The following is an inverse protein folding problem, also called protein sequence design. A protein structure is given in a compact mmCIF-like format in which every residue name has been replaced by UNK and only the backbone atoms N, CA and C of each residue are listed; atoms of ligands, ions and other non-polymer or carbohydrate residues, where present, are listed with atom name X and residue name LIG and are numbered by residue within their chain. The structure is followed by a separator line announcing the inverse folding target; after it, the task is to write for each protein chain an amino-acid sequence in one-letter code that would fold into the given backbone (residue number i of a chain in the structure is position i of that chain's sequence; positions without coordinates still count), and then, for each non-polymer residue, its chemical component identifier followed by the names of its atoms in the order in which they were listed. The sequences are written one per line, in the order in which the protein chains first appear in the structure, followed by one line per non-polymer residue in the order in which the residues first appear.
data_IF_332595808381
#
_entry.id   IF_332595808381
#
_cell.length_a   1.000
_cell.length_b   1.000
_cell.length_c   1.000
_cell.angle_alpha   90.00
_cell.angle_beta   90.00
_cell.angle_gamma   90.00
#
_symmetry.space_group_name_H-M   'P 1'
#
loop_
_entity.id
_entity.type
_entity.pdbx_description
1 polymer ?
#
# COMPACT_ATOMS: atom_id res chain seq x y z
N UNK A 1 -6.16 -21.87 -14.32
CA UNK A 1 -7.11 -22.14 -13.21
C UNK A 1 -6.74 -23.02 -12.16
N UNK A 2 -6.05 -23.78 -11.17
CA UNK A 2 -5.78 -24.81 -10.72
C UNK A 2 -6.71 -25.69 -10.36
N UNK A 3 -6.82 -27.41 -10.40
CA UNK A 3 -7.47 -27.93 -10.22
C UNK A 3 -7.31 -28.01 -9.06
N UNK A 4 -8.63 -29.43 -8.70
CA UNK A 4 -8.34 -30.23 -7.26
C UNK A 4 -7.25 -30.62 -6.87
N UNK A 5 -6.02 -31.61 -7.89
CA UNK A 5 -5.13 -32.48 -7.64
C UNK A 5 -3.78 -31.34 -7.27
N UNK A 6 -4.22 -30.18 -7.86
CA UNK A 6 -2.94 -29.20 -7.89
C UNK A 6 -3.05 -28.42 -6.30
N UNK A 7 -4.27 -28.30 -5.40
CA UNK A 7 -5.08 -27.95 -3.80
C UNK A 7 -4.35 -29.02 -3.18
N UNK A 8 -4.63 -30.53 -3.33
CA UNK A 8 -3.84 -31.66 -3.11
C UNK A 8 -2.52 -31.64 -2.90
N UNK A 9 -2.04 -31.35 -3.68
CA UNK A 9 -0.28 -31.46 -3.61
C UNK A 9 -0.24 -30.25 -2.84
N UNK A 10 -0.54 -29.01 -3.15
CA UNK A 10 0.04 -27.91 -1.71
C UNK A 10 0.04 -28.51 -0.76
N UNK A 11 -1.28 -28.84 -0.49
CA UNK A 11 -1.95 -29.31 1.27
C UNK A 11 -1.07 -30.66 1.91
N UNK A 12 -0.49 -31.32 0.96
CA UNK A 12 0.62 -32.32 1.07
C UNK A 12 1.92 -31.93 1.34
N UNK A 13 2.27 -30.89 0.62
CA UNK A 13 3.54 -29.91 0.89
C UNK A 13 3.78 -28.92 2.22
N UNK A 14 2.03 -28.62 2.70
CA UNK A 14 1.96 -27.88 4.35
C UNK A 14 1.86 -28.76 5.09
N UNK A 15 1.69 -30.25 5.13
CA UNK A 15 1.46 -31.26 5.78
C UNK A 15 2.93 -31.48 6.47
N UNK A 16 4.07 -31.60 5.10
CA UNK A 16 5.29 -31.94 5.39
C UNK A 16 5.62 -30.91 6.21
N UNK A 17 5.54 -29.72 5.53
CA UNK A 17 6.69 -28.13 6.19
C UNK A 17 6.20 -28.07 7.72
N UNK A 18 4.73 -28.37 8.01
CA UNK A 18 4.33 -28.24 9.30
C UNK A 18 4.77 -29.40 10.27
N UNK A 19 5.74 -30.61 9.72
CA UNK A 19 5.75 -31.77 10.92
C UNK A 19 6.89 -31.15 10.91
N UNK A 20 7.82 -30.04 10.65
CA UNK A 20 9.32 -29.62 10.65
C UNK A 20 9.53 -28.48 11.50
N UNK A 21 10.44 -28.27 12.87
CA UNK A 21 10.19 -26.62 12.74
C UNK A 21 11.30 -25.96 11.80
N UNK A 22 10.87 -24.91 11.85
CA UNK A 22 12.16 -23.98 11.03
C UNK A 22 13.96 -23.99 11.30
N UNK A 23 14.07 -24.64 12.23
CA UNK A 23 15.46 -24.56 12.92
C UNK A 23 15.69 -25.93 12.38
N UNK A 24 14.79 -26.66 12.31
CA UNK A 24 14.93 -28.57 11.65
C UNK A 24 15.77 -27.88 9.82
N UNK A 25 14.79 -27.24 9.40
CA UNK A 25 15.20 -27.23 8.13
C UNK A 25 15.98 -26.07 7.56
N UNK A 26 16.36 -25.26 8.51
CA UNK A 26 17.84 -24.16 8.78
C UNK A 26 18.99 -25.57 8.89
N UNK A 27 18.46 -26.26 9.55
CA UNK A 27 19.90 -27.33 9.78
C UNK A 27 19.94 -28.36 8.87
N UNK A 28 19.10 -28.50 8.39
CA UNK A 28 19.16 -29.86 7.40
C UNK A 28 19.41 -29.50 6.07
N UNK A 29 19.28 -28.43 5.70
CA UNK A 29 20.31 -27.89 4.74
C UNK A 29 21.36 -26.60 4.49
N UNK A 30 22.57 -26.65 4.79
CA UNK A 30 23.59 -25.41 5.29
C UNK A 30 23.28 -24.30 3.90
N UNK A 31 22.85 -24.19 2.73
CA UNK A 31 22.39 -23.69 1.40
C UNK A 31 21.35 -23.17 1.86
N UNK A 32 20.43 -23.44 2.68
CA UNK A 32 18.99 -22.88 2.64
C UNK A 32 19.18 -21.17 2.77
N UNK A 33 20.14 -20.77 3.15
CA UNK A 33 19.97 -18.94 3.62
C UNK A 33 20.30 -18.36 2.56
N UNK A 34 21.45 -18.87 1.49
CA UNK A 34 21.66 -18.91 -0.29
C UNK A 34 20.68 -19.04 -1.20
N UNK A 35 20.16 -19.97 -1.17
CA UNK A 35 19.22 -20.46 -1.85
C UNK A 35 17.59 -19.64 -1.65
N UNK A 36 17.74 -19.22 -0.57
CA UNK A 36 16.14 -18.56 -0.10
C UNK A 36 16.38 -17.47 0.46
N UNK A 37 17.12 -16.25 -0.54
CA UNK A 37 17.67 -14.69 -0.40
C UNK A 37 18.18 -14.78 -1.79
N UNK A 38 17.60 -13.35 -1.95
CA UNK A 38 18.34 -12.74 -3.55
C UNK A 38 18.19 -11.16 -3.17
N UNK A 39 19.39 -10.76 -3.53
CA UNK A 39 19.87 -9.15 -3.64
C UNK A 39 19.14 -8.77 -4.62
N UNK A 40 18.78 -7.43 -4.88
CA UNK A 40 17.59 -6.77 -5.57
C UNK A 40 18.11 -5.24 -4.88
N UNK A 41 18.72 -4.42 -5.81
CA UNK A 41 19.76 -3.16 -5.06
C UNK A 41 20.33 -3.44 -4.22
N UNK A 42 19.95 -2.05 -3.08
CA UNK A 42 19.85 -2.15 -2.26
C UNK A 42 19.45 -2.78 -0.73
N UNK A 43 18.19 -3.51 -1.41
CA UNK A 43 17.97 -4.29 -0.88
C UNK A 43 18.06 -5.97 -1.14
N UNK A 44 18.02 -6.48 0.42
CA UNK A 44 18.27 -7.84 0.70
C UNK A 44 16.45 -8.61 0.98
N UNK A 45 16.58 -9.69 0.46
CA UNK A 45 15.73 -10.64 0.68
C UNK A 45 16.10 -11.87 1.34
N UNK A 46 15.15 -12.12 2.42
CA UNK A 46 15.46 -13.56 2.78
C UNK A 46 14.30 -13.92 3.33
N UNK A 47 13.76 -15.28 2.77
CA UNK A 47 12.50 -16.22 3.15
C UNK A 47 13.04 -17.58 3.35
N UNK A 48 13.98 -17.22 3.90
CA UNK A 48 14.89 -18.79 4.42
C UNK A 48 14.55 -19.03 5.80
N UNK A 49 13.50 -18.53 6.89
CA UNK A 49 12.71 -18.95 7.72
C UNK A 49 11.17 -18.94 7.65
N UNK A 50 10.71 -18.70 6.45
CA UNK A 50 9.35 -19.59 5.61
C UNK A 50 9.29 -20.88 6.20
N UNK A 51 8.12 -21.09 6.54
CA UNK A 51 7.94 -22.78 6.87
C UNK A 51 7.74 -23.42 5.71
N UNK A 52 8.40 -23.34 5.00
CA UNK A 52 8.64 -24.01 3.19
C UNK A 52 9.87 -24.56 3.14
N UNK A 53 9.84 -25.94 2.48
CA UNK A 53 10.95 -26.69 2.25
C UNK A 53 11.35 -26.32 0.70
N UNK A 54 12.15 -26.67 0.14
CA UNK A 54 12.62 -26.30 -1.36
C UNK A 54 11.92 -26.95 -2.52
N UNK A 55 11.14 -27.97 -2.29
CA UNK A 55 10.89 -28.61 -3.18
C UNK A 55 9.14 -28.26 -3.42
N UNK A 56 8.76 -27.82 -1.84
CA UNK A 56 7.40 -26.32 -2.10
C UNK A 56 7.55 -25.67 -2.67
N UNK A 57 9.05 -24.83 -2.29
CA UNK A 57 9.05 -23.18 -3.41
C UNK A 57 8.76 -23.93 -4.57
N UNK A 58 9.93 -24.68 -5.22
CA UNK A 58 9.81 -25.05 -6.42
C UNK A 58 8.48 -25.61 -7.47
N UNK A 59 7.43 -25.85 -6.27
CA UNK A 59 6.00 -26.55 -7.15
C UNK A 59 5.58 -25.34 -7.60
N UNK A 60 5.68 -24.27 -6.32
CA UNK A 60 4.57 -23.37 -5.81
C UNK A 60 4.99 -22.45 -7.75
N UNK A 61 6.50 -21.88 -7.48
CA UNK A 61 7.04 -21.27 -8.91
C UNK A 61 7.10 -21.93 -10.29
N UNK A 62 6.54 -22.89 -10.16
CA UNK A 62 6.50 -23.86 -11.48
C UNK A 62 4.97 -23.19 -11.46
N UNK A 63 3.63 -23.72 -10.68
CA UNK A 63 2.13 -23.03 -10.33
C UNK A 63 1.87 -21.65 -11.00
N UNK A 64 3.39 -21.37 -10.44
CA UNK A 64 2.72 -19.75 -10.88
C UNK A 64 3.26 -19.15 -12.37
N UNK A 65 4.54 -19.27 -13.05
CA UNK A 65 4.68 -19.66 -14.05
C UNK A 65 3.22 -20.02 -14.74
N UNK A 66 2.93 -21.39 -14.81
CA UNK A 66 1.58 -22.07 -15.44
C UNK A 66 0.50 -21.13 -15.42
N UNK A 67 0.41 -20.26 -14.24
CA UNK A 67 -1.11 -19.37 -14.10
C UNK A 67 -0.72 -18.22 -15.13
N UNK A 68 0.17 -18.12 -15.70
CA UNK A 68 0.08 -16.74 -16.56
C UNK A 68 0.30 -15.53 -15.91
N UNK A 69 0.95 -15.72 -14.99
CA UNK A 69 1.07 -14.34 -14.07
C UNK A 69 2.00 -13.51 -14.60
N UNK A 70 3.09 -13.71 -15.43
CA UNK A 70 3.86 -13.21 -16.33
C UNK A 70 3.16 -12.28 -17.55
N UNK A 71 2.26 -12.85 -18.29
CA UNK A 71 1.28 -12.01 -18.99
C UNK A 71 0.27 -10.89 -18.46
N UNK A 72 -0.13 -11.74 -17.20
CA UNK A 72 -1.23 -10.93 -16.45
C UNK A 72 -0.02 -9.67 -15.90
N UNK A 73 0.47 -9.63 -15.27
CA UNK A 73 1.51 -8.87 -15.23
C UNK A 73 1.96 -7.53 -16.03
N UNK A 74 2.44 -8.26 -17.34
CA UNK A 74 2.64 -7.52 -18.61
C UNK A 74 1.19 -6.68 -18.64
N UNK A 75 0.11 -7.21 -19.18
CA UNK A 75 -1.23 -6.51 -18.97
C UNK A 75 -1.33 -5.51 -17.81
N UNK A 76 -0.85 -5.57 -16.93
CA UNK A 76 -1.51 -4.95 -15.85
C UNK A 76 -0.31 -3.04 -16.25
N UNK A 77 1.01 -3.96 -16.88
CA UNK A 77 1.88 -2.35 -16.73
C UNK A 77 1.24 -1.55 -18.26
N UNK A 78 1.10 -2.52 -18.97
CA UNK A 78 0.09 -2.07 -20.50
C UNK A 78 -1.05 -1.30 -20.00
N UNK A 79 -1.95 -1.59 -19.53
CA UNK A 79 -2.88 -0.73 -19.15
C UNK A 79 -4.03 -1.34 -19.15
N UNK A 80 -3.89 -3.10 -19.57
CA UNK A 80 -5.16 -3.86 -20.38
C UNK A 80 -6.20 -3.83 -18.74
N UNK A 81 -7.53 -4.19 -19.61
CA UNK A 81 -8.39 -4.10 -18.11
C UNK A 81 -8.75 -5.65 -17.37
N UNK A 82 -7.37 -5.69 -16.88
CA UNK A 82 -7.20 -6.61 -15.82
C UNK A 82 -8.50 -6.96 -14.77
N UNK A 83 -9.10 -5.61 -14.45
CA UNK A 83 -9.89 -5.63 -13.21
C UNK A 83 -11.40 -5.62 -13.75
N UNK A 84 -11.50 -7.58 -14.03
CA UNK A 84 -12.79 -7.56 -14.87
C UNK A 84 -14.09 -7.29 -13.85
N UNK A 85 -13.77 -6.62 -12.38
CA UNK A 85 -15.22 -6.44 -11.91
C UNK A 85 -15.86 -5.12 -11.91
N UNK A 86 -14.87 -4.61 -12.38
CA UNK A 86 -15.44 -2.71 -12.62
C UNK A 86 -14.47 -2.53 -13.80
N UNK A 87 -14.40 -3.65 -14.99
CA UNK A 87 -13.96 -3.17 -15.96
C UNK A 87 -12.99 -1.86 -16.48
N UNK A 88 -12.01 -2.14 -15.72
CA UNK A 88 -10.51 -1.03 -15.99
C UNK A 88 -9.22 -1.81 -15.92
N UNK A 89 -8.35 -0.75 -16.19
CA UNK A 89 -7.18 -0.80 -15.92
C UNK A 89 -6.69 -0.77 -14.49
N UNK A 90 -5.95 -1.12 -13.69
CA UNK A 90 -5.22 -1.18 -12.85
C UNK A 90 -3.16 -0.62 -12.99
N UNK A 91 -3.63 0.64 -12.83
CA UNK A 91 -2.74 1.57 -13.33
C UNK A 91 -2.04 2.01 -12.00
N UNK A 92 -1.99 1.45 -10.71
CA UNK A 92 -1.29 2.48 -9.37
C UNK A 92 0.34 2.58 -9.76
N UNK A 93 0.81 1.57 -10.88
CA UNK A 93 2.13 1.76 -11.36
C UNK A 93 2.44 3.46 -11.74
N UNK A 94 1.71 3.86 -12.17
CA UNK A 94 1.91 4.59 -13.09
C UNK A 94 2.57 6.30 -11.78
N UNK A 95 2.07 5.93 -10.84
CA UNK A 95 2.51 7.00 -9.65
C UNK A 95 4.21 6.89 -9.45
N UNK A 96 4.87 6.08 -9.90
CA UNK A 96 6.01 5.57 -9.95
C UNK A 96 7.24 5.17 -10.83
N UNK A 97 6.77 5.40 -12.19
CA UNK A 97 7.68 5.53 -13.10
C UNK A 97 6.72 5.39 -14.50
N UNK A 98 6.96 5.52 -15.78
CA UNK A 98 6.33 5.18 -16.93
C UNK A 98 7.08 3.91 -17.33
N UNK A 99 6.57 2.45 -17.43
CA UNK A 99 6.65 1.17 -17.24
C UNK A 99 6.39 0.92 -18.36
N UNK A 100 5.55 1.53 -19.14
CA UNK A 100 5.09 0.97 -20.13
C UNK A 100 4.88 1.89 -21.54
N UNK A 101 5.32 1.75 -23.31
CA UNK A 101 5.30 2.50 -24.20
C UNK A 101 3.46 2.61 -24.63
N UNK A 102 2.65 1.66 -23.73
CA UNK A 102 1.28 1.92 -24.39
C UNK A 102 0.53 2.99 -24.25
N UNK A 103 -0.34 3.98 -24.90
CA UNK A 103 -0.83 4.68 -24.59
C UNK A 103 -1.56 5.01 -23.59
N UNK A 104 -1.92 3.70 -23.24
CA UNK A 104 -2.92 3.78 -21.94
C UNK A 104 -2.22 4.28 -20.51
N UNK A 105 -0.98 3.26 -20.91
CA UNK A 105 -0.15 3.22 -18.92
C UNK A 105 0.62 4.81 -19.32
N UNK A 106 0.74 5.81 -20.75
CA UNK A 106 1.60 7.13 -20.80
C UNK A 106 0.82 8.24 -20.09
N UNK A 107 -0.43 8.19 -20.41
CA UNK A 107 -1.67 8.88 -20.46
C UNK A 107 -1.93 8.83 -18.73
N UNK A 108 -1.81 7.98 -18.07
CA UNK A 108 -2.15 7.53 -16.82
C UNK A 108 -0.61 7.80 -16.10
N UNK A 109 0.24 8.20 -16.36
CA UNK A 109 1.58 8.51 -15.97
C UNK A 109 1.46 10.21 -16.24
N UNK A 110 1.41 10.37 -17.51
CA UNK A 110 0.89 12.17 -17.04
C UNK A 110 -0.18 12.45 -16.61
N UNK A 111 -1.26 11.97 -16.44
CA UNK A 111 -1.72 12.43 -15.56
C UNK A 111 -2.19 12.30 -13.58
N UNK A 112 -0.96 11.56 -13.62
CA UNK A 112 -0.27 11.01 -12.12
C UNK A 112 0.48 12.34 -11.93
N UNK A 113 1.74 12.69 -12.86
CA UNK A 113 2.45 13.59 -12.90
C UNK A 113 1.79 14.76 -12.59
N UNK A 114 0.82 15.52 -13.48
CA UNK A 114 -0.08 16.85 -13.13
C UNK A 114 -0.56 17.03 -11.93
N UNK A 115 -1.13 16.03 -11.20
CA UNK A 115 -1.64 15.40 -9.82
C UNK A 115 -0.85 15.76 -8.74
N UNK A 116 0.70 14.95 -9.02
CA UNK A 116 1.40 15.47 -7.90
C UNK A 116 1.65 17.05 -8.11
N UNK A 117 2.38 17.87 -9.00
CA UNK A 117 2.13 19.39 -9.35
C UNK A 117 1.20 20.03 -8.78
N UNK A 118 -0.33 19.86 -8.64
CA UNK A 118 -1.21 20.29 -8.22
C UNK A 118 -0.98 20.48 -6.44
N UNK A 119 -0.64 18.71 -5.83
CA UNK A 119 -0.58 18.57 -4.84
C UNK A 119 0.66 19.43 -4.26
N UNK A 120 1.72 19.67 -5.13
CA UNK A 120 3.08 20.56 -4.38
C UNK A 120 2.12 22.08 -4.53
N UNK A 121 1.77 22.77 -4.75
CA UNK A 121 0.86 23.63 -4.68
C UNK A 121 0.00 23.66 -3.73
N UNK A 122 -0.71 22.75 -3.37
CA UNK A 122 -1.37 23.22 -2.20
C UNK A 122 -0.78 23.35 -1.16
N UNK A 123 0.64 22.29 -0.99
CA UNK A 123 1.65 22.49 0.04
C UNK A 123 2.07 23.74 -0.08
N UNK A 124 2.70 24.32 -1.10
CA UNK A 124 3.52 25.68 -1.03
C UNK A 124 2.15 26.41 -0.60
N UNK A 125 0.71 26.51 -0.84
CA UNK A 125 -0.26 27.11 -0.44
C UNK A 125 -0.60 27.50 0.97
N UNK A 126 -0.17 26.29 1.81
CA UNK A 126 -0.50 26.08 3.40
C UNK A 126 0.78 26.56 3.85
N UNK A 127 2.33 26.72 3.89
CA UNK A 127 3.47 26.88 3.68
C UNK A 127 3.18 28.72 4.14
N UNK A 128 2.35 28.81 2.98
CA UNK A 128 1.94 30.69 2.93
C UNK A 128 1.45 30.95 3.99
N UNK A 129 0.54 29.90 4.92
CA UNK A 129 -0.78 30.19 5.46
C UNK A 129 0.10 30.33 7.13
N UNK A 130 -0.80 30.65 7.87
CA UNK A 130 -1.28 30.76 9.61
C UNK A 130 -1.26 29.25 10.12
N UNK A 131 -1.58 27.79 8.82
CA UNK A 131 -1.67 26.66 9.07
C UNK A 131 -0.33 26.37 10.14
N UNK A 132 -0.82 25.65 10.92
CA UNK A 132 0.19 24.57 12.13
C UNK A 132 -0.15 23.35 12.29
N UNK A 133 -1.33 22.98 11.80
CA UNK A 133 -2.46 21.53 12.16
C UNK A 133 -2.77 21.10 10.57
N UNK A 134 -2.50 20.00 10.47
CA UNK A 134 -2.92 19.04 9.44
C UNK A 134 -3.51 17.81 9.97
N UNK A 135 -4.85 17.78 9.82
CA UNK A 135 -6.01 16.75 9.65
C UNK A 135 -6.16 15.86 8.56
N UNK A 136 -5.22 14.36 8.42
CA UNK A 136 -5.60 13.34 7.63
C UNK A 136 -6.49 12.73 8.41
N UNK A 137 -7.91 12.85 7.19
CA UNK A 137 -9.18 12.06 7.51
C UNK A 137 -9.05 11.03 6.61
N UNK A 138 -8.90 9.55 6.65
CA UNK A 138 -8.98 8.68 6.09
C UNK A 138 -9.05 7.30 7.29
N UNK A 139 -9.37 6.08 6.45
CA UNK A 139 -9.42 4.98 6.92
C UNK A 139 -8.35 3.70 5.95
N UNK A 140 -8.40 2.54 6.59
CA UNK A 140 -7.38 1.63 6.13
C UNK A 140 -6.27 2.45 5.26
N UNK A 141 -6.10 1.74 4.19
CA UNK A 141 -4.75 2.29 3.57
C UNK A 141 -4.79 3.66 3.82
N UNK A 142 -6.00 4.79 3.11
CA UNK A 142 -6.00 6.13 2.87
C UNK A 142 -5.15 6.50 4.75
N UNK A 143 -5.18 5.44 5.92
CA UNK A 143 -4.79 6.45 7.17
C UNK A 143 -3.17 5.63 7.46
N UNK A 144 -3.14 3.88 7.25
CA UNK A 144 -2.00 3.75 7.03
C UNK A 144 -0.75 4.14 6.39
N UNK A 145 -1.18 4.16 5.25
CA UNK A 145 -0.01 4.56 4.35
C UNK A 145 0.44 5.62 4.43
N UNK A 146 -0.39 6.51 4.93
CA UNK A 146 0.21 7.92 4.79
C UNK A 146 0.79 7.95 6.87
N UNK A 147 0.66 7.61 7.60
CA UNK A 147 1.20 7.27 8.91
C UNK A 147 2.36 6.50 8.82
N UNK A 148 2.23 5.17 7.86
CA UNK A 148 4.05 4.58 7.75
C UNK A 148 4.69 5.71 6.98
N UNK A 149 4.45 6.31 6.45
CA UNK A 149 5.46 7.49 5.76
C UNK A 149 5.70 8.06 6.64
N UNK A 150 5.23 8.57 7.45
CA UNK A 150 5.43 9.83 8.36
C UNK A 150 6.60 9.44 9.54
N UNK A 151 6.05 8.60 10.12
CA UNK A 151 6.81 7.68 10.85
C UNK A 151 8.10 7.08 11.08
N UNK A 152 8.15 6.56 9.57
CA UNK A 152 9.46 6.06 8.77
C UNK A 152 10.21 7.28 9.10
N UNK A 153 10.17 8.19 8.37
CA UNK A 153 10.79 9.49 7.97
C UNK A 153 10.40 10.89 9.10
N UNK A 154 10.35 10.11 10.10
CA UNK A 154 10.39 11.59 11.09
C UNK A 154 11.33 12.28 11.13
N UNK A 155 12.52 11.20 11.39
CA UNK A 155 13.88 12.21 11.54
C UNK A 155 14.41 13.42 10.63
N UNK A 156 13.80 13.05 9.10
CA UNK A 156 13.98 13.74 8.08
C UNK A 156 12.69 15.03 7.87
N UNK A 157 11.57 14.93 8.74
CA UNK A 157 10.73 16.10 8.91
C UNK A 157 11.14 17.64 8.84
N UNK A 158 11.01 18.42 8.40
CA UNK A 158 11.09 19.82 8.32
C UNK A 158 10.30 20.19 9.47
N UNK A 159 9.32 19.76 10.08
CA UNK A 159 8.45 20.18 10.69
C UNK A 159 7.35 21.34 10.40
N UNK A 160 7.23 21.72 9.46
CA UNK A 160 5.99 22.37 9.10
C UNK A 160 4.98 22.60 9.50
N UNK A 161 4.47 21.58 9.78
CA UNK A 161 3.29 20.84 10.15
C UNK A 161 3.31 20.10 11.26
N UNK A 162 2.35 19.99 12.53
CA UNK A 162 1.95 18.97 13.29
C UNK A 162 0.81 17.69 12.69
N UNK A 163 1.12 16.97 11.79
CA UNK A 163 0.23 16.03 11.33
C UNK A 163 -0.89 14.82 12.14
N UNK A 164 -1.94 15.37 12.10
CA UNK A 164 -2.76 14.65 12.94
C UNK A 164 -3.61 13.37 12.00
N UNK A 165 -4.07 12.21 12.45
CA UNK A 165 -4.84 11.42 11.72
C UNK A 165 -5.84 11.09 12.88
N UNK A 166 -7.31 11.05 11.73
CA UNK A 166 -8.53 10.80 12.14
C UNK A 166 -9.10 9.80 11.23
N UNK A 167 -9.03 8.20 11.93
CA UNK A 167 -9.56 7.32 11.30
C UNK A 167 -10.92 6.38 12.09
N UNK A 168 -11.31 7.19 12.94
CA UNK A 168 -11.86 6.61 13.68
C UNK A 168 -13.59 7.69 13.42
N UNK A 169 -14.77 7.13 13.25
CA UNK A 169 -15.89 7.88 13.79
C UNK A 169 -16.58 8.15 15.22
N UNK A 170 -16.02 7.41 16.07
CA UNK A 170 -16.46 7.67 17.26
C UNK A 170 -16.43 9.19 17.35
N UNK A 171 -17.65 9.55 18.55
CA UNK A 171 -17.57 11.34 18.14
C UNK A 171 -17.01 11.70 19.83
N UNK A 172 -16.86 10.51 20.58
CA UNK A 172 -15.97 10.79 21.76
C UNK A 172 -14.74 11.26 21.59
N UNK A 173 -14.04 10.52 20.83
CA UNK A 173 -12.47 10.19 20.53
C UNK A 173 -12.70 11.50 19.58
N UNK A 174 -13.70 12.18 18.46
CA UNK A 174 -13.60 13.33 18.04
C UNK A 174 -13.53 14.90 18.71
N UNK A 175 -14.70 14.79 19.67
CA UNK A 175 -14.63 15.86 20.45
C UNK A 175 -13.20 15.92 21.28
N UNK A 176 -13.03 15.28 21.66
CA UNK A 176 -11.57 15.06 22.15
C UNK A 176 -10.58 15.86 21.45
N UNK A 177 -10.77 15.10 20.63
CA UNK A 177 -9.53 15.64 19.08
C UNK A 177 -9.42 16.92 18.92
N UNK A 178 -10.55 17.74 18.63
CA UNK A 178 -10.96 18.55 18.31
C UNK A 178 -10.44 20.05 18.84
N UNK A 179 -10.91 19.51 20.55
CA UNK A 179 -10.55 20.14 21.60
C UNK A 179 -9.33 20.63 21.76
N UNK A 180 -8.49 20.00 21.50
CA UNK A 180 -6.78 20.37 21.43
C UNK A 180 -5.93 20.92 20.13
N UNK A 181 -7.25 21.60 19.15
CA UNK A 181 -6.60 22.05 17.77
C UNK A 181 -7.72 23.45 17.94
N UNK A 182 -7.05 24.19 16.95
CA UNK A 182 -7.61 25.65 17.04
C UNK A 182 -7.68 25.04 15.31
N UNK A 183 -9.45 25.43 14.93
CA UNK A 183 -9.77 25.56 13.84
C UNK A 183 -9.04 26.33 13.21
N UNK A 184 -8.81 27.81 13.49
CA UNK A 184 -8.33 29.04 12.18
C UNK A 184 -6.82 28.70 11.83
N UNK A 185 -6.19 27.71 12.83
CA UNK A 185 -4.75 27.54 11.96
C UNK A 185 -4.66 25.79 11.91
N UNK A 186 -6.03 25.64 11.34
CA UNK A 186 -5.90 23.60 11.11
C UNK A 186 -6.46 23.61 9.61
N UNK A 187 -5.91 22.70 8.84
CA UNK A 187 -5.98 22.26 7.68
C UNK A 187 -7.22 21.07 7.95
N UNK A 188 -7.48 20.37 6.95
CA UNK A 188 -8.24 18.98 6.85
C UNK A 188 -8.23 18.19 5.21
N UNK A 189 -7.51 17.40 5.14
CA UNK A 189 -7.47 16.43 4.17
C UNK A 189 -8.82 15.14 4.16
N UNK A 190 -9.44 15.34 3.19
CA UNK A 190 -10.21 14.03 3.72
C UNK A 190 -9.59 13.22 2.29
N UNK A 191 -8.95 11.82 2.87
CA UNK A 191 -8.28 10.92 2.12
C UNK A 191 -9.11 9.48 1.50
N UNK A 192 -9.62 9.41 0.64
CA UNK A 192 -10.53 8.53 0.07
C UNK A 192 -10.13 8.04 -1.80
N UNK A 193 -10.27 6.66 -1.79
CA UNK A 193 -10.10 6.50 -3.51
C UNK A 193 -11.56 7.09 -4.36
N UNK A 194 -12.72 6.62 -3.45
CA UNK A 194 -13.50 6.75 -4.45
C UNK A 194 -14.89 8.09 -3.69
N UNK A 195 -14.41 8.60 -2.51
CA UNK A 195 -15.23 9.70 -1.81
C UNK A 195 -16.68 8.81 -1.37
N UNK A 196 -16.49 7.63 -0.99
CA UNK A 196 -17.74 7.24 -0.64
C UNK A 196 -17.58 5.93 0.47
N UNK A 197 -16.51 6.41 1.57
CA UNK A 197 -16.35 5.58 2.67
C UNK A 197 -17.31 6.97 4.04
N UNK A 198 -18.37 5.93 4.23
CA UNK A 198 -19.17 6.42 5.13
C UNK A 198 -18.31 7.24 5.97
N UNK A 199 -17.36 6.61 7.11
CA UNK A 199 -16.77 7.58 8.00
C UNK A 199 -15.52 8.49 7.95
N UNK A 200 -15.33 8.66 6.85
CA UNK A 200 -14.16 9.43 6.04
C UNK A 200 -15.02 10.91 6.03
N UNK A 201 -16.72 10.61 5.26
CA UNK A 201 -17.73 11.71 5.05
C UNK A 201 -18.39 12.00 6.30
N UNK A 202 -18.40 11.59 7.13
CA UNK A 202 -18.82 12.10 8.49
C UNK A 202 -18.00 12.46 9.07
N UNK A 203 -17.23 12.05 9.23
CA UNK A 203 -15.78 13.17 10.19
C UNK A 203 -15.42 14.29 9.27
N UNK A 204 -15.21 14.28 7.64
CA UNK A 204 -15.65 15.48 7.08
C UNK A 204 -16.36 16.62 7.14
N UNK A 205 -17.84 15.90 7.35
CA UNK A 205 -19.13 17.02 7.59
C UNK A 205 -18.62 17.72 8.81
N UNK A 206 -18.50 16.80 10.22
CA UNK A 206 -18.13 17.42 11.14
C UNK A 206 -16.98 18.14 11.59
N UNK A 207 -15.71 18.12 11.26
CA UNK A 207 -14.79 19.04 10.46
C UNK A 207 -14.89 20.26 10.36
N UNK A 208 -15.51 20.15 9.02
CA UNK A 208 -16.23 21.38 7.98
C UNK A 208 -17.40 22.21 8.90
N UNK A 209 -17.89 21.80 10.31
CA UNK A 209 -18.61 22.37 10.73
C UNK A 209 -18.19 23.01 11.65
N UNK A 210 -16.82 22.53 12.53
CA UNK A 210 -15.99 22.95 13.31
C UNK A 210 -15.13 24.14 12.61
N UNK A 211 -14.77 24.26 11.67
CA UNK A 211 -14.03 25.25 11.28
C UNK A 211 -14.53 26.27 10.67
N UNK A 212 -16.03 26.61 10.65
CA UNK A 212 -17.00 27.77 10.16
C UNK A 212 -17.54 28.24 11.39
#
# INVERSE_FOLDING_TARGET
MWNEQDWKALENHAQRCRSQSILELIKSDATRVSKMSMQLGPMYFSYARQHIDTTAMIDLLHRLEQSGIQSQTQAMFTGEKINTSEDRPVLHTALRSNLSDSNVAQQAYQQAMAVLEQMEGVIKHLQATDVTDVISVGIGGSDLGPRLVLNALADYAKNDFRIHFLSSADGMYLDRFMAQLDPAHTAVLLVSKSFNTQETLINGEVLKKWMN
#
